data_IF_461865206944
#
_entry.id   IF_461865206944
#
_cell.length_a   1.000
_cell.length_b   1.000
_cell.length_c   1.000
_cell.angle_alpha   90.00
_cell.angle_beta   90.00
_cell.angle_gamma   90.00
#
_symmetry.space_group_name_H-M   'P 1'
#
loop_
_entity.id
_entity.type
_entity.pdbx_description
1 polymer ?
#
# COMPACT_ATOMS: atom_id res chain seq x y z
N UNK A 1 42.62 -10.06 27.28
CA UNK A 1 43.71 -11.09 27.20
C UNK A 1 42.60 -11.56 25.70
N UNK A 2 43.49 -11.97 24.75
CA UNK A 2 43.76 -11.89 23.70
C UNK A 2 42.12 -12.19 22.76
N UNK A 3 41.98 -11.31 22.02
CA UNK A 3 40.97 -11.69 20.46
C UNK A 3 41.98 -12.25 19.27
N UNK A 4 41.64 -13.40 18.82
CA UNK A 4 41.65 -13.85 17.83
C UNK A 4 40.81 -13.81 16.44
N UNK A 5 41.31 -12.88 15.84
CA UNK A 5 41.24 -12.71 14.33
C UNK A 5 41.70 -13.73 13.57
N UNK A 6 40.28 -14.27 12.89
CA UNK A 6 40.47 -15.22 11.69
C UNK A 6 40.60 -14.52 10.38
N UNK A 7 41.54 -14.08 9.57
CA UNK A 7 42.09 -13.45 8.42
C UNK A 7 42.20 -14.90 7.39
N UNK A 8 40.90 -15.39 6.24
CA UNK A 8 41.61 -16.17 5.64
C UNK A 8 41.56 -15.45 4.12
N UNK A 9 42.80 -15.76 3.34
CA UNK A 9 43.25 -14.94 2.24
C UNK A 9 42.29 -15.43 0.91
N UNK A 10 42.56 -14.43 0.26
CA UNK A 10 42.51 -14.77 -1.45
C UNK A 10 43.47 -15.53 -1.67
N UNK A 11 43.29 -16.60 -2.93
CA UNK A 11 43.82 -17.14 -3.81
C UNK A 11 43.61 -16.67 -5.08
N UNK A 12 44.32 -15.70 -6.20
CA UNK A 12 44.08 -15.62 -6.82
C UNK A 12 45.09 -17.14 -8.07
N UNK A 13 44.60 -17.20 -9.33
CA UNK A 13 44.96 -17.99 -10.22
C UNK A 13 44.82 -17.91 -12.06
N UNK A 14 45.25 -17.13 -12.60
CA UNK A 14 45.36 -17.12 -14.17
C UNK A 14 45.51 -18.09 -14.74
N UNK A 15 45.28 -18.55 -16.34
CA UNK A 15 45.26 -18.12 -17.27
C UNK A 15 44.95 -19.37 -18.49
N UNK A 16 44.69 -18.73 -19.64
CA UNK A 16 44.44 -19.26 -20.98
C UNK A 16 43.04 -19.33 -21.57
N UNK A 17 42.70 -19.16 -22.38
CA UNK A 17 43.39 -18.37 -24.10
C UNK A 17 43.04 -19.47 -25.09
N UNK A 18 42.53 -18.75 -25.81
CA UNK A 18 41.78 -19.42 -27.19
C UNK A 18 40.86 -18.57 -28.22
N UNK A 19 41.28 -18.08 -28.55
CA UNK A 19 40.48 -16.92 -29.70
C UNK A 19 40.29 -17.80 -30.94
N UNK A 20 39.32 -17.66 -31.69
CA UNK A 20 38.49 -17.59 -33.59
C UNK A 20 37.64 -16.77 -34.13
N UNK A 21 38.47 -15.58 -35.09
CA UNK A 21 37.52 -14.69 -35.54
C UNK A 21 37.19 -15.89 -36.74
N UNK A 22 36.32 -15.52 -37.74
CA UNK A 22 35.91 -14.43 -38.64
C UNK A 22 34.15 -15.00 -38.87
N UNK A 23 33.46 -13.83 -39.44
CA UNK A 23 33.13 -13.09 -40.94
C UNK A 23 31.33 -12.29 -40.68
N UNK A 24 31.11 -11.17 -40.40
CA UNK A 24 31.07 -10.13 -41.45
C UNK A 24 30.23 -10.41 -42.79
N UNK A 25 29.11 -9.84 -42.65
CA UNK A 25 28.43 -8.71 -44.09
C UNK A 25 26.97 -8.09 -43.38
N UNK A 26 27.55 -6.85 -43.72
CA UNK A 26 27.16 -5.68 -44.66
C UNK A 26 25.01 -6.02 -44.96
N UNK A 27 24.28 -5.61 -44.90
CA UNK A 27 24.38 -4.09 -45.33
C UNK A 27 22.83 -3.49 -44.61
N UNK A 28 23.22 -2.35 -45.11
CA UNK A 28 22.54 -0.99 -45.40
C UNK A 28 21.51 -0.28 -44.55
N UNK A 29 21.59 1.27 -44.82
CA UNK A 29 20.83 2.35 -44.44
C UNK A 29 21.10 2.81 -46.18
N UNK A 30 20.49 3.70 -46.78
CA UNK A 30 19.54 5.14 -45.64
C UNK A 30 18.00 5.07 -46.05
N UNK A 31 17.24 5.98 -46.27
CA UNK A 31 16.86 7.72 -47.06
C UNK A 31 15.96 8.10 -45.60
N UNK A 32 16.11 9.76 -45.84
CA UNK A 32 15.65 10.67 -45.00
C UNK A 32 15.47 11.68 -46.36
N UNK A 33 14.09 12.61 -45.35
CA UNK A 33 13.66 13.74 -46.40
C UNK A 33 12.54 14.16 -45.63
N UNK A 34 12.39 15.55 -44.62
CA UNK A 34 12.46 16.74 -44.92
C UNK A 34 11.91 17.38 -46.26
N UNK A 35 11.44 18.72 -45.56
CA UNK A 35 10.25 19.19 -46.56
C UNK A 35 9.59 20.09 -45.24
N UNK A 36 9.82 21.25 -44.74
CA UNK A 36 9.74 22.21 -45.42
C UNK A 36 8.13 22.70 -45.66
N UNK A 37 7.24 23.26 -44.80
CA UNK A 37 6.70 25.63 -44.41
C UNK A 37 6.87 25.80 -45.67
N UNK A 38 5.50 26.25 -46.29
CA UNK A 38 5.24 27.80 -46.33
C UNK A 38 3.44 28.03 -45.98
N UNK A 39 3.65 29.23 -45.64
CA UNK A 39 2.53 29.91 -44.88
C UNK A 39 1.84 30.45 -46.45
N UNK A 40 1.16 31.20 -46.74
CA UNK A 40 0.79 32.26 -47.11
C UNK A 40 -0.77 32.68 -47.16
N UNK A 41 -0.67 33.80 -46.52
CA UNK A 41 -2.02 34.82 -45.99
C UNK A 41 -2.70 35.35 -47.72
N UNK A 42 -4.12 35.43 -47.52
CA UNK A 42 -4.50 36.03 -48.45
C UNK A 42 -5.95 36.04 -47.98
N UNK A 43 -6.55 37.67 -48.03
CA UNK A 43 -7.51 37.88 -47.45
C UNK A 43 -9.08 37.88 -48.10
N UNK A 44 -10.26 38.31 -47.57
CA UNK A 44 -11.19 38.21 -48.25
C UNK A 44 -12.21 38.38 -47.33
N UNK A 45 -12.56 40.09 -47.17
CA UNK A 45 -14.02 40.54 -46.83
C UNK A 45 -14.95 40.04 -47.50
N UNK A 46 -16.11 39.43 -47.17
CA UNK A 46 -18.01 39.38 -47.00
C UNK A 46 -18.44 39.69 -45.88
N UNK A 47 -19.46 40.66 -45.97
CA UNK A 47 -20.52 40.42 -44.90
C UNK A 47 -21.60 40.12 -45.15
N UNK A 48 -22.13 38.93 -44.87
CA UNK A 48 -23.46 38.54 -44.78
C UNK A 48 -23.97 38.83 -43.26
N UNK A 49 -25.06 39.52 -43.20
CA UNK A 49 -26.53 39.10 -42.25
C UNK A 49 -26.57 38.12 -41.09
N UNK A 50 -26.62 38.86 -39.78
CA UNK A 50 -27.69 38.69 -38.54
C UNK A 50 -28.45 37.02 -38.86
N UNK A 51 -28.00 36.36 -37.93
CA UNK A 51 -29.06 35.38 -37.10
C UNK A 51 -29.08 35.23 -35.49
N UNK A 52 -29.57 35.16 -35.02
CA UNK A 52 -30.00 34.78 -33.54
C UNK A 52 -28.60 34.34 -32.60
N UNK A 53 -28.33 34.61 -31.93
CA UNK A 53 -27.73 33.98 -30.76
C UNK A 53 -28.06 34.05 -29.41
N UNK A 54 -28.64 33.19 -28.70
CA UNK A 54 -29.21 33.39 -26.91
C UNK A 54 -28.15 33.25 -26.44
N UNK A 55 -27.70 34.65 -25.73
CA UNK A 55 -26.54 35.11 -25.17
C UNK A 55 -26.15 34.06 -23.69
N UNK A 56 -25.91 33.10 -23.95
CA UNK A 56 -25.62 31.91 -22.30
C UNK A 56 -24.29 32.61 -22.04
N UNK A 57 -24.52 33.53 -20.66
CA UNK A 57 -23.92 33.94 -20.10
C UNK A 57 -23.16 32.76 -19.07
N UNK A 58 -21.99 32.72 -19.10
CA UNK A 58 -21.46 31.40 -18.23
C UNK A 58 -21.79 32.01 -16.54
N UNK A 59 -23.04 31.45 -15.98
CA UNK A 59 -22.98 31.62 -14.80
C UNK A 59 -22.07 30.82 -14.45
N UNK A 60 -20.71 31.60 -13.87
CA UNK A 60 -19.46 31.05 -12.80
C UNK A 60 -20.34 30.68 -11.50
N UNK A 61 -20.58 29.77 -11.57
CA UNK A 61 -20.88 29.08 -9.84
C UNK A 61 -19.69 29.74 -9.35
N UNK A 62 -19.97 30.74 -8.09
CA UNK A 62 -19.24 31.54 -7.05
C UNK A 62 -19.39 29.84 -6.05
N UNK A 63 -18.45 28.81 -6.11
CA UNK A 63 -17.96 28.32 -5.21
C UNK A 63 -17.65 28.71 -4.48
N UNK A 64 -18.37 29.41 -3.64
CA UNK A 64 -17.48 29.88 -1.87
C UNK A 64 -16.61 28.63 -1.35
N UNK A 65 -15.39 29.43 -0.92
CA UNK A 65 -14.36 28.24 -0.62
C UNK A 65 -14.69 27.70 0.51
N UNK A 66 -14.41 26.34 0.96
CA UNK A 66 -15.66 25.92 1.78
C UNK A 66 -14.57 26.13 3.01
N UNK A 67 -15.56 26.55 4.40
CA UNK A 67 -14.54 27.44 5.17
C UNK A 67 -13.72 26.06 6.21
N UNK A 68 -12.33 26.06 6.36
CA UNK A 68 -11.13 25.84 7.30
C UNK A 68 -11.84 25.76 8.30
N UNK A 69 -11.09 24.79 9.88
CA UNK A 69 -10.44 23.53 9.06
C UNK A 69 -10.92 22.57 8.48
N UNK A 70 -10.30 22.39 6.73
CA UNK A 70 -10.65 20.51 6.10
C UNK A 70 -9.82 19.77 6.73
N UNK A 71 -10.06 18.54 7.25
CA UNK A 71 -9.91 17.77 7.91
C UNK A 71 -8.86 16.35 6.20
N UNK A 72 -8.58 15.98 6.71
CA UNK A 72 -8.05 14.85 6.29
C UNK A 72 -8.12 13.38 6.61
N UNK A 73 -9.14 12.78 6.34
CA UNK A 73 -9.56 11.15 7.07
C UNK A 73 -8.68 9.98 7.07
N UNK A 74 -8.25 9.22 7.40
CA UNK A 74 -7.74 8.09 7.12
C UNK A 74 -8.00 6.66 8.30
N UNK A 75 -8.69 5.95 7.51
CA UNK A 75 -9.45 4.66 8.31
C UNK A 75 -8.10 3.51 8.10
N UNK A 76 -7.91 2.61 9.16
CA UNK A 76 -7.84 1.36 9.23
C UNK A 76 -8.74 0.36 8.97
N UNK A 77 -8.81 -0.36 8.08
CA UNK A 77 -9.96 -1.23 7.30
C UNK A 77 -10.00 -2.66 8.72
N UNK A 78 -9.99 -3.20 8.73
CA UNK A 78 -9.75 -4.70 9.58
C UNK A 78 -9.89 -4.31 10.89
N UNK A 79 -10.78 -4.31 11.60
CA UNK A 79 -11.31 -4.50 12.77
C UNK A 79 -11.67 -3.07 13.49
N UNK A 80 -11.41 -1.69 12.22
CA UNK A 80 -11.79 -0.51 12.41
C UNK A 80 -13.00 -0.03 11.68
N UNK A 81 -12.69 -0.38 10.27
CA UNK A 81 -14.00 0.89 9.22
C UNK A 81 -14.92 -0.66 8.68
N UNK A 82 -14.38 -2.03 8.90
CA UNK A 82 -15.03 -2.97 7.98
C UNK A 82 -15.60 -3.68 9.88
N UNK A 83 -16.85 -4.14 8.72
CA UNK A 83 -17.71 -5.38 10.26
C UNK A 83 -16.74 -6.83 10.73
N UNK A 84 -16.98 -7.58 11.62
CA UNK A 84 -16.52 -8.53 11.59
C UNK A 84 -16.73 -9.49 10.64
N UNK A 85 -17.21 -9.23 9.58
CA UNK A 85 -17.53 -10.43 8.29
C UNK A 85 -16.31 -9.65 7.36
N UNK A 86 -15.48 -8.73 7.57
CA UNK A 86 -14.85 -7.89 6.63
C UNK A 86 -15.46 -7.16 5.50
N UNK A 87 -16.66 -6.93 5.63
CA UNK A 87 -17.17 -6.30 5.06
C UNK A 87 -17.80 -4.83 4.93
N UNK A 88 -17.82 -3.60 4.31
CA UNK A 88 -18.18 -2.36 4.47
C UNK A 88 -19.90 -2.31 4.61
N UNK A 89 -19.99 -1.78 5.60
CA UNK A 89 -21.30 -2.22 5.87
C UNK A 89 -22.28 -1.11 5.30
N UNK A 90 -24.02 -0.98 4.91
CA UNK A 90 -23.94 -0.48 4.07
C UNK A 90 -24.96 0.77 3.92
N UNK A 91 -24.90 0.92 5.76
CA UNK A 91 -24.69 2.27 6.21
C UNK A 91 -23.19 3.59 6.40
N UNK A 92 -22.09 2.69 6.41
CA UNK A 92 -20.75 3.14 5.89
C UNK A 92 -20.92 3.51 4.78
N UNK A 93 -20.83 2.85 3.68
CA UNK A 93 -20.80 2.43 2.37
C UNK A 93 -22.16 3.92 2.05
N UNK A 94 -23.27 3.95 2.21
CA UNK A 94 -24.10 5.48 1.90
C UNK A 94 -23.42 6.54 2.90
N UNK A 95 -23.18 6.45 3.66
CA UNK A 95 -22.43 7.93 4.48
C UNK A 95 -21.16 8.09 3.71
N UNK A 96 -20.33 7.24 3.14
CA UNK A 96 -18.67 7.97 2.68
C UNK A 96 -19.10 7.94 1.39
N UNK A 97 -20.51 7.84 0.93
CA UNK A 97 -20.67 8.29 -0.39
C UNK A 97 -21.27 9.54 -0.66
N UNK A 98 -22.34 9.80 0.55
CA UNK A 98 -22.61 11.21 0.82
C UNK A 98 -21.15 11.68 0.69
N UNK A 99 -20.86 12.10 2.03
CA UNK A 99 -19.69 12.64 2.56
C UNK A 99 -18.27 13.19 1.39
N UNK A 100 -18.65 12.37 1.02
CA UNK A 100 -16.91 12.11 -0.42
C UNK A 100 -17.59 12.79 -1.76
N UNK A 101 -19.28 12.61 -1.82
CA UNK A 101 -19.68 13.63 -2.70
C UNK A 101 -19.83 15.39 -2.27
N UNK A 102 -19.49 15.46 -0.85
CA UNK A 102 -20.14 17.12 -0.33
C UNK A 102 -18.15 17.40 -0.02
N UNK A 103 -17.24 16.42 -1.01
CA UNK A 103 -15.26 16.84 -0.65
C UNK A 103 -15.04 16.48 0.71
N UNK A 104 -15.29 15.71 1.47
CA UNK A 104 -14.53 14.80 2.59
C UNK A 104 -13.16 14.17 1.97
N UNK A 105 -12.36 14.47 2.02
CA UNK A 105 -10.95 13.99 2.18
C UNK A 105 -10.68 12.76 2.70
N UNK A 106 -10.95 11.91 2.48
CA UNK A 106 -10.77 10.29 2.78
C UNK A 106 -10.35 9.45 2.05
N UNK A 107 -9.61 8.59 2.89
CA UNK A 107 -8.82 7.16 2.43
C UNK A 107 -8.36 6.53 3.36
N UNK A 108 -8.08 5.04 3.07
CA UNK A 108 -7.44 3.78 4.29
C UNK A 108 -6.42 3.67 3.98
N UNK A 109 -5.50 3.37 5.04
CA UNK A 109 -4.77 2.53 5.39
C UNK A 109 -4.31 0.94 5.83
N UNK A 110 -4.12 0.21 5.13
CA UNK A 110 -3.96 -0.95 5.37
C UNK A 110 -3.60 -2.10 5.17
N UNK A 111 -3.44 -3.15 6.06
CA UNK A 111 -2.63 -4.35 5.50
C UNK A 111 -2.81 -5.27 3.87
N UNK A 112 -3.81 -4.91 3.69
CA UNK A 112 -4.45 -5.58 2.78
C UNK A 112 -3.94 -4.97 1.51
N UNK A 113 -3.70 -6.13 0.32
CA UNK A 113 -3.29 -5.78 -0.98
C UNK A 113 -4.22 -5.06 -1.93
N UNK A 114 -3.99 -4.02 -2.42
CA UNK A 114 -5.22 -2.78 -3.21
C UNK A 114 -5.69 -3.64 -3.78
N UNK A 115 -5.72 -4.82 -4.70
CA UNK A 115 -6.75 -5.81 -5.00
C UNK A 115 -7.88 -5.70 -4.12
N UNK A 116 -7.51 -6.25 -3.21
CA UNK A 116 -8.69 -6.61 -2.20
C UNK A 116 -9.62 -5.55 -0.87
N UNK A 117 -8.38 -4.54 -1.33
CA UNK A 117 -9.30 -3.18 -0.88
C UNK A 117 -10.04 -2.08 -2.10
N UNK A 118 -10.00 -2.81 -3.26
CA UNK A 118 -10.61 -2.52 -4.18
C UNK A 118 -12.23 -2.87 -4.61
N UNK A 119 -12.08 -4.42 -4.41
CA UNK A 119 -13.45 -4.93 -3.99
C UNK A 119 -14.46 -5.01 -2.90
N UNK A 120 -13.36 -4.33 -1.76
CA UNK A 120 -14.67 -3.86 -0.64
C UNK A 120 -14.52 -2.47 -1.07
N UNK A 121 -14.00 -1.77 -1.21
CA UNK A 121 -14.47 -0.27 -1.68
C UNK A 121 -15.08 -0.09 -2.89
N UNK A 122 -15.62 -0.58 -3.47
CA UNK A 122 -16.26 -0.89 -4.85
C UNK A 122 -17.30 0.03 -4.77
N UNK A 123 -17.33 0.94 -5.95
CA UNK A 123 -18.67 2.00 -5.87
C UNK A 123 -18.43 3.17 -5.24
N UNK A 124 -17.32 3.57 -4.34
CA UNK A 124 -17.28 4.63 -3.54
C UNK A 124 -16.53 5.62 -4.51
N UNK A 125 -16.88 6.95 -4.37
CA UNK A 125 -15.87 7.72 -5.35
C UNK A 125 -14.60 8.42 -4.58
N UNK A 126 -14.19 7.48 -3.72
CA UNK A 126 -12.72 7.82 -3.69
C UNK A 126 -11.26 8.12 -4.11
N UNK A 127 -11.61 9.17 -3.99
CA UNK A 127 -10.46 10.10 -5.39
C UNK A 127 -9.22 9.87 -4.94
N UNK A 128 -8.97 10.05 -3.97
CA UNK A 128 -7.44 9.62 -3.28
C UNK A 128 -7.02 8.26 -3.50
N UNK A 129 -5.19 8.13 -3.39
CA UNK A 129 -4.74 6.79 -3.60
C UNK A 129 -5.10 6.30 -2.13
N UNK A 130 -5.09 4.96 -1.82
CA UNK A 130 -4.87 3.63 -0.65
C UNK A 130 -3.74 3.63 -0.53
N UNK A 131 -3.67 3.67 0.85
CA UNK A 131 -2.12 3.00 1.94
C UNK A 131 -2.39 1.47 1.79
N UNK A 132 -1.60 0.78 1.36
CA UNK A 132 -1.63 -0.69 1.66
C UNK A 132 0.00 -1.40 1.59
N UNK A 133 -0.76 -2.79 2.12
CA UNK A 133 0.37 -3.65 2.16
C UNK A 133 1.42 -2.88 3.74
N UNK A 134 0.31 -2.18 4.46
CA UNK A 134 1.21 -1.80 5.69
C UNK A 134 1.90 -0.14 5.25
N UNK A 135 1.64 0.40 4.19
CA UNK A 135 2.63 1.10 3.71
C UNK A 135 3.70 1.27 2.43
N UNK A 136 3.55 0.04 2.18
CA UNK A 136 4.73 -0.36 0.87
C UNK A 136 4.26 -0.01 0.02
N UNK A 137 2.75 -0.03 -0.20
CA UNK A 137 2.69 1.14 -1.46
C UNK A 137 1.67 2.12 -0.97
N UNK A 138 1.61 3.36 -2.41
CA UNK A 138 0.48 4.48 -2.36
C UNK A 138 0.19 3.75 -3.44
N UNK A 139 -1.69 3.63 -4.21
CA UNK A 139 -1.89 2.81 -5.03
C UNK A 139 -3.19 3.80 -5.18
N UNK A 140 -3.41 3.93 -6.75
CA UNK A 140 -4.44 4.51 -7.04
C UNK A 140 -5.43 3.44 -7.12
N UNK A 141 -6.74 3.47 -6.11
CA UNK A 141 -7.50 2.48 -6.01
C UNK A 141 -8.23 1.66 -7.37
N UNK A 142 -8.83 2.72 -8.28
CA UNK A 142 -9.24 2.60 -9.55
C UNK A 142 -8.90 1.35 -10.15
N UNK A 143 -7.05 1.96 -10.56
CA UNK A 143 -7.01 1.53 -11.89
C UNK A 143 -5.67 0.50 -11.45
N UNK A 144 -5.37 0.48 -9.77
CA UNK A 144 -4.17 -0.55 -9.20
C UNK A 144 -3.07 -0.41 -9.19
N UNK A 145 -2.81 0.91 -9.86
CA UNK A 145 -1.52 1.70 -10.07
C UNK A 145 -0.77 2.13 -9.00
N UNK A 146 0.29 1.74 -8.69
CA UNK A 146 1.31 2.22 -7.74
C UNK A 146 1.95 3.29 -7.91
N UNK A 147 2.00 4.26 -7.33
CA UNK A 147 2.60 5.63 -7.05
C UNK A 147 3.79 5.73 -6.49
N UNK A 148 3.98 4.79 -5.50
CA UNK A 148 5.32 3.80 -4.54
C UNK A 148 4.87 2.56 -4.50
N UNK A 149 6.42 2.51 -4.42
CA UNK A 149 6.68 1.02 -4.39
C UNK A 149 7.55 1.08 -3.49
N UNK A 150 7.29 0.54 -1.72
CA UNK A 150 8.81 0.34 -0.63
C UNK A 150 8.87 -1.51 -0.77
N UNK A 151 9.92 -1.70 -1.21
CA UNK A 151 10.24 -3.06 -1.58
C UNK A 151 11.47 -3.31 -0.98
N UNK A 152 11.88 -3.88 -0.34
CA UNK A 152 13.51 -4.92 -0.04
C UNK A 152 13.92 -5.19 -1.32
N UNK A 153 15.64 -4.85 -1.37
CA UNK A 153 16.14 -5.41 -2.29
C UNK A 153 16.07 -6.83 -2.37
N UNK A 154 16.34 -7.49 -3.12
CA UNK A 154 17.11 -8.82 -3.37
C UNK A 154 17.43 -9.62 -2.68
N UNK A 155 18.76 -9.00 -2.30
CA UNK A 155 19.79 -9.41 -1.05
C UNK A 155 19.24 -9.61 0.20
N UNK A 156 18.76 -8.74 0.54
CA UNK A 156 17.64 -8.76 1.68
C UNK A 156 16.64 -9.56 2.12
N UNK A 157 15.52 -9.47 0.90
CA UNK A 157 14.73 -10.69 1.21
C UNK A 157 15.28 -12.28 0.92
N UNK A 158 16.48 -12.45 0.65
CA UNK A 158 17.09 -13.71 0.42
C UNK A 158 17.63 -13.79 2.07
N UNK A 159 18.44 -12.68 2.47
CA UNK A 159 19.13 -13.05 3.72
C UNK A 159 17.49 -13.15 5.00
N UNK A 160 16.97 -12.73 4.76
CA UNK A 160 15.40 -13.01 5.46
C UNK A 160 14.77 -14.09 5.72
N UNK A 161 14.65 -14.81 4.30
CA UNK A 161 14.35 -15.79 3.93
C UNK A 161 14.95 -17.18 4.43
N UNK A 162 16.80 -16.69 4.40
CA UNK A 162 17.36 -17.78 4.99
C UNK A 162 17.32 -18.03 6.63
N UNK A 163 16.63 -16.73 7.26
CA UNK A 163 16.45 -16.54 8.47
C UNK A 163 14.93 -17.39 9.04
N UNK A 164 14.12 -17.16 8.29
CA UNK A 164 13.00 -17.86 8.34
C UNK A 164 13.50 -19.59 8.21
N UNK A 165 14.17 -20.00 6.95
CA UNK A 165 14.64 -21.07 7.04
C UNK A 165 15.08 -22.09 7.99
N UNK A 166 16.21 -21.59 8.73
CA UNK A 166 16.83 -21.90 9.76
C UNK A 166 16.15 -21.84 11.01
N UNK A 167 14.62 -21.07 11.71
CA UNK A 167 13.82 -21.36 12.31
C UNK A 167 12.80 -22.58 11.99
N UNK A 168 13.21 -23.56 10.51
CA UNK A 168 12.32 -24.22 10.33
C UNK A 168 10.94 -23.87 9.89
N UNK A 169 10.54 -22.97 9.50
CA UNK A 169 9.61 -22.28 9.15
C UNK A 169 9.44 -21.75 7.35
N UNK A 170 8.04 -22.03 7.09
CA UNK A 170 7.94 -21.67 5.72
C UNK A 170 6.91 -20.32 5.74
N UNK A 171 7.57 -18.96 4.67
CA UNK A 171 7.02 -18.37 4.76
C UNK A 171 6.38 -18.12 3.29
N UNK A 172 5.14 -17.08 3.22
CA UNK A 172 4.61 -16.56 2.22
C UNK A 172 5.35 -15.45 1.54
N UNK A 173 5.44 -15.27 0.25
CA UNK A 173 6.36 -14.18 -0.30
C UNK A 173 5.58 -13.25 -1.24
N UNK A 174 5.35 -11.81 -1.05
CA UNK A 174 4.96 -11.32 -1.80
C UNK A 174 6.04 -10.24 -3.00
N UNK A 175 5.83 -10.02 -3.96
CA UNK A 175 7.29 -9.31 -4.94
C UNK A 175 6.48 -8.43 -5.87
N UNK A 176 7.58 -7.40 -5.84
CA UNK A 176 7.02 -6.66 -7.18
C UNK A 176 8.08 -6.26 -8.20
N UNK A 177 7.92 -6.87 -9.29
CA UNK A 177 9.15 -7.17 -10.22
C UNK A 177 8.28 -6.74 -11.89
N UNK A 178 9.14 -7.43 -12.93
CA UNK A 178 8.63 -7.22 -14.04
C UNK A 178 7.13 -7.42 -14.57
N UNK A 179 6.36 -8.56 -13.93
CA UNK A 179 5.26 -9.16 -13.73
C UNK A 179 4.07 -8.71 -13.25
N UNK A 180 4.64 -7.34 -12.56
CA UNK A 180 3.65 -6.93 -11.53
C UNK A 180 3.64 -7.57 -10.20
N UNK A 181 2.94 -7.35 -9.24
CA UNK A 181 2.81 -7.84 -8.05
C UNK A 181 2.38 -9.48 -7.86
N UNK A 182 3.08 -10.12 -7.54
CA UNK A 182 3.25 -11.43 -6.77
C UNK A 182 2.77 -12.03 -5.76
N UNK A 183 2.11 -13.04 -5.24
CA UNK A 183 2.31 -13.32 -4.15
C UNK A 183 2.44 -15.11 -4.10
N UNK A 184 3.44 -15.36 -3.95
CA UNK A 184 4.00 -17.07 -4.03
C UNK A 184 3.59 -17.94 -2.81
N UNK A 185 3.73 -18.97 -2.76
CA UNK A 185 3.67 -20.39 -1.77
C UNK A 185 3.83 -21.14 -2.13
N UNK A 186 4.71 -22.28 -1.64
CA UNK A 186 5.51 -23.71 -1.87
C UNK A 186 4.85 -24.46 -1.20
N UNK A 187 5.12 -24.53 0.28
CA UNK A 187 4.11 -25.74 0.59
C UNK A 187 3.81 -25.05 2.53
N UNK A 188 2.24 -25.73 2.70
CA UNK A 188 1.75 -24.75 4.34
C UNK A 188 1.88 -25.99 4.94
N UNK A 189 2.84 -25.70 6.01
CA UNK A 189 2.95 -26.91 7.04
C UNK A 189 1.69 -26.44 8.56
N UNK A 190 1.12 -25.52 8.45
CA UNK A 190 0.43 -25.55 9.49
C UNK A 190 -1.18 -25.19 8.52
N UNK A 191 -2.14 -25.08 9.95
CA UNK A 191 -3.62 -25.22 9.19
C UNK A 191 -3.67 -23.47 9.10
N UNK A 192 -3.14 -22.70 9.96
CA UNK A 192 -3.57 -20.93 9.08
C UNK A 192 -2.80 -20.84 7.92
N UNK A 193 -1.63 -21.17 7.51
CA UNK A 193 -0.87 -21.66 6.08
C UNK A 193 -2.12 -21.62 4.94
N UNK A 194 -3.00 -22.86 5.40
CA UNK A 194 -3.72 -23.41 4.45
C UNK A 194 -5.15 -22.66 4.43
N UNK A 195 -5.66 -22.23 5.71
CA UNK A 195 -7.04 -21.00 5.47
C UNK A 195 -5.99 -20.15 4.84
N UNK A 196 -5.28 -19.45 5.06
CA UNK A 196 -4.52 -18.33 3.87
C UNK A 196 -4.79 -18.34 2.64
N UNK A 197 -3.94 -19.57 2.13
CA UNK A 197 -4.07 -20.14 0.49
C UNK A 197 -5.57 -20.32 0.56
N UNK A 198 -6.50 -21.07 0.82
CA UNK A 198 -7.39 -21.05 0.70
C UNK A 198 -8.38 -20.15 0.23
N UNK A 199 -8.28 -19.41 1.23
CA UNK A 199 -9.26 -17.94 1.00
C UNK A 199 -8.67 -17.39 -0.02
N UNK A 200 -7.41 -17.33 -0.18
CA UNK A 200 -7.15 -16.40 -1.61
C UNK A 200 -7.37 -17.19 -2.87
N UNK A 201 -7.72 -18.41 -2.94
CA UNK A 201 -7.95 -19.07 -3.70
C UNK A 201 -9.67 -19.01 -4.25
N UNK A 202 -10.57 -19.13 -2.93
CA UNK A 202 -11.91 -18.86 -3.01
C UNK A 202 -12.18 -17.25 -3.45
N UNK A 203 -11.11 -16.68 -3.05
CA UNK A 203 -11.22 -14.72 -3.66
C UNK A 203 -10.63 -14.82 -5.35
N UNK A 204 -10.15 -15.66 -5.77
CA UNK A 204 -9.40 -15.74 -7.06
C UNK A 204 -8.35 -14.19 -6.93
N UNK A 205 -7.35 -14.43 -6.31
CA UNK A 205 -6.47 -13.55 -5.94
C UNK A 205 -5.87 -13.66 -7.29
N UNK A 206 -5.60 -12.80 -8.53
CA UNK A 206 -4.76 -12.93 -9.48
C UNK A 206 -3.45 -12.99 -9.16
N UNK A 207 -2.78 -12.43 -8.09
CA UNK A 207 -1.32 -12.52 -7.63
C UNK A 207 -1.03 -14.28 -6.90
N UNK A 208 -1.75 -15.08 -6.52
CA UNK A 208 -1.74 -16.00 -5.78
C UNK A 208 -0.79 -16.97 -7.19
N UNK A 209 0.57 -17.68 -6.01
CA UNK A 209 1.49 -18.77 -7.55
C UNK A 209 1.46 -19.25 -6.55
N UNK A 210 1.25 -20.64 -6.77
CA UNK A 210 2.04 -21.96 -6.06
C UNK A 210 3.48 -22.07 -6.77
N UNK A 211 4.44 -22.61 -6.58
CA UNK A 211 6.12 -22.66 -6.91
C UNK A 211 6.79 -23.72 -6.25
N UNK A 212 7.49 -24.35 -7.30
CA UNK A 212 8.37 -25.60 -6.31
C UNK A 212 9.49 -24.90 -5.32
N UNK A 213 9.92 -23.64 -5.48
CA UNK A 213 10.95 -23.28 -4.82
C UNK A 213 10.82 -21.63 -4.58
N UNK A 214 10.55 -21.22 -3.32
CA UNK A 214 10.29 -19.68 -3.00
C UNK A 214 11.61 -18.84 -3.46
N UNK A 215 13.02 -19.49 -3.32
CA UNK A 215 13.84 -18.90 -3.20
C UNK A 215 14.52 -18.53 -4.69
N UNK A 216 14.14 -18.48 -5.83
CA UNK A 216 13.96 -18.33 -7.26
C UNK A 216 13.11 -17.16 -7.33
N UNK A 217 12.03 -16.65 -6.66
CA UNK A 217 11.25 -15.74 -6.79
C UNK A 217 12.14 -14.58 -5.94
N UNK A 218 12.41 -14.75 -4.77
CA UNK A 218 13.24 -13.65 -4.60
C UNK A 218 14.52 -12.86 -5.42
N UNK A 219 14.72 -13.29 -6.04
CA UNK A 219 15.15 -12.17 -7.80
C UNK A 219 14.76 -10.63 -7.24
N UNK A 220 13.35 -10.71 -7.31
CA UNK A 220 12.37 -9.49 -7.31
C UNK A 220 12.50 -8.74 -6.40
N UNK A 221 12.09 -7.92 -6.23
CA UNK A 221 12.05 -7.22 -4.48
C UNK A 221 11.00 -7.67 -4.08
N UNK A 222 11.32 -7.61 -2.81
CA UNK A 222 10.24 -8.41 -1.48
C UNK A 222 9.65 -7.42 -1.18
N UNK A 223 8.56 -7.25 -0.85
CA UNK A 223 7.33 -6.34 -0.38
C UNK A 223 7.06 -6.49 0.53
N UNK A 224 6.56 -8.20 0.56
CA UNK A 224 6.55 -8.79 2.19
C UNK A 224 6.63 -10.21 2.09
N UNK A 225 7.28 -10.15 3.74
CA UNK A 225 7.56 -11.86 3.50
C UNK A 225 6.67 -11.83 5.12
N UNK A 226 6.01 -13.15 4.90
CA UNK A 226 4.73 -13.21 5.47
C UNK A 226 4.70 -14.58 6.31
N UNK A 227 4.96 -15.20 7.35
CA UNK A 227 4.99 -16.19 8.26
C UNK A 227 3.71 -16.26 9.49
N UNK A 228 3.02 -17.45 9.08
CA UNK A 228 1.59 -18.02 9.66
C UNK A 228 2.18 -18.89 10.53
N UNK A 229 1.93 -19.10 11.98
CA UNK A 229 2.57 -20.04 12.50
C UNK A 229 1.98 -19.96 14.25
N UNK A 230 2.59 -20.11 15.37
CA UNK A 230 2.37 -20.48 16.71
C UNK A 230 3.36 -19.07 17.43
N UNK A 231 3.12 -18.64 18.55
CA UNK A 231 3.57 -17.16 19.18
C UNK A 231 5.28 -17.30 19.22
N UNK A 232 5.36 -17.95 20.29
CA UNK A 232 6.72 -18.81 20.41
C UNK A 232 7.81 -18.86 19.25
N UNK A 233 7.87 -19.07 18.27
CA UNK A 233 8.54 -19.57 17.21
C UNK A 233 8.45 -18.29 16.08
N UNK A 234 7.46 -17.36 16.67
CA UNK A 234 7.22 -16.10 15.37
C UNK A 234 8.01 -15.63 16.19
N UNK A 235 7.70 -15.38 17.39
CA UNK A 235 8.98 -13.76 18.48
C UNK A 235 10.34 -14.14 18.06
N UNK A 236 10.80 -15.43 18.16
CA UNK A 236 12.35 -16.22 18.04
C UNK A 236 12.33 -15.75 16.86
N UNK A 237 11.84 -16.01 15.70
CA UNK A 237 12.07 -15.67 14.16
C UNK A 237 11.88 -13.84 14.19
N UNK A 238 11.01 -13.20 14.61
CA UNK A 238 11.09 -11.80 15.03
C UNK A 238 12.45 -11.08 15.66
N UNK A 239 12.38 -11.56 16.87
CA UNK A 239 14.08 -11.41 17.61
C UNK A 239 15.12 -11.07 16.92
N UNK A 240 15.34 -12.31 15.67
CA UNK A 240 16.53 -12.73 15.24
C UNK A 240 16.62 -11.79 13.78
N UNK A 241 15.73 -11.37 13.35
CA UNK A 241 15.42 -10.34 12.18
C UNK A 241 15.56 -9.25 13.29
N UNK A 242 15.24 -8.50 14.28
CA UNK A 242 15.82 -7.27 14.26
C UNK A 242 16.87 -7.33 15.29
N UNK A 243 17.16 -8.66 15.37
CA UNK A 243 19.06 -8.13 15.93
C UNK A 243 20.22 -8.30 14.58
N UNK A 244 19.44 -9.06 13.32
CA UNK A 244 20.23 -9.06 12.41
C UNK A 244 20.05 -7.78 11.14
N UNK A 245 19.58 -7.22 11.09
CA UNK A 245 18.88 -6.47 10.23
C UNK A 245 17.50 -5.84 10.62
N UNK A 246 17.40 -5.12 11.60
CA UNK A 246 16.21 -4.44 11.86
C UNK A 246 15.99 -3.05 11.81
N UNK A 247 17.70 -2.12 11.45
CA UNK A 247 17.43 -0.83 10.92
C UNK A 247 17.28 -0.85 9.11
N UNK A 248 17.14 -2.18 9.03
CA UNK A 248 16.78 -2.10 7.60
C UNK A 248 15.38 -2.78 7.18
N UNK A 249 14.14 -3.16 7.63
CA UNK A 249 12.92 -3.67 7.94
C UNK A 249 12.05 -3.07 9.16
N UNK A 250 10.54 -3.20 9.11
CA UNK A 250 9.95 -3.55 10.01
C UNK A 250 9.14 -4.24 10.42
N UNK A 251 8.97 -4.86 11.44
CA UNK A 251 8.16 -6.30 11.47
C UNK A 251 6.94 -5.94 12.49
N UNK A 252 5.91 -6.55 11.83
CA UNK A 252 4.68 -6.55 12.62
C UNK A 252 3.80 -8.07 13.04
N UNK A 253 4.30 -8.62 14.48
CA UNK A 253 3.79 -9.76 14.69
C UNK A 253 2.56 -9.40 15.60
N UNK A 254 1.31 -10.16 15.15
CA UNK A 254 0.24 -10.11 15.39
C UNK A 254 -0.90 -11.40 15.95
N UNK A 255 -1.84 -11.19 16.33
CA UNK A 255 -2.93 -12.26 15.97
C UNK A 255 -3.56 -11.93 14.90
N UNK A 256 -4.03 -12.85 14.13
CA UNK A 256 -5.33 -12.50 13.15
C UNK A 256 -6.54 -12.65 13.35
N UNK A 257 -7.21 -11.50 13.42
CA UNK A 257 -8.73 -11.44 14.07
C UNK A 257 -9.59 -12.48 13.06
N UNK A 258 -9.64 -12.92 11.93
CA UNK A 258 -10.46 -13.79 11.33
C UNK A 258 -9.58 -14.90 11.41
N UNK A 259 -8.45 -15.33 11.70
CA UNK A 259 -7.98 -16.37 11.75
C UNK A 259 -7.22 -16.67 13.55
N UNK A 260 -7.91 -16.42 14.62
CA UNK A 260 -7.20 -16.67 15.83
C UNK A 260 -6.65 -18.41 16.55
N UNK A 261 -5.63 -17.80 17.14
CA UNK A 261 -4.72 -18.75 17.26
C UNK A 261 -3.22 -19.20 16.50
N UNK A 262 -3.73 -18.37 15.09
CA UNK A 262 -2.56 -18.16 14.29
C UNK A 262 -2.22 -17.10 13.92
N UNK A 263 -1.70 -16.23 14.90
CA UNK A 263 -0.53 -15.32 14.32
C UNK A 263 0.34 -15.01 13.22
N UNK A 264 0.50 -13.89 12.69
CA UNK A 264 1.30 -13.80 11.62
C UNK A 264 2.36 -12.81 12.13
N UNK A 265 3.50 -13.05 11.24
CA UNK A 265 4.69 -12.09 11.35
C UNK A 265 4.87 -11.76 9.71
N UNK A 266 4.85 -10.61 9.91
CA UNK A 266 5.27 -9.41 8.28
C UNK A 266 6.24 -8.91 8.68
N UNK A 267 6.99 -8.96 7.77
CA UNK A 267 8.07 -8.42 7.50
C UNK A 267 8.28 -7.33 6.39
N UNK A 268 8.75 -6.02 6.30
CA UNK A 268 8.43 -5.22 5.23
C UNK A 268 9.67 -4.52 5.07
N UNK A 269 9.99 -4.05 4.02
CA UNK A 269 11.10 -3.05 4.13
C UNK A 269 10.66 -1.82 5.33
N UNK A 270 11.54 -0.96 5.76
CA UNK A 270 11.79 -0.23 6.94
C UNK A 270 11.06 1.44 6.64
N UNK A 271 10.79 1.50 5.30
CA UNK A 271 10.25 2.71 4.62
C UNK A 271 8.61 2.01 4.20
N UNK A 272 7.97 1.22 4.91
CA UNK A 272 7.17 0.45 4.34
C UNK A 272 6.27 0.65 5.94
N UNK A 273 5.54 1.65 6.33
CA UNK A 273 5.12 2.27 7.31
C UNK A 273 3.95 2.65 6.98
N UNK A 274 2.36 2.91 7.68
CA UNK A 274 1.31 3.27 7.27
C UNK A 274 1.95 4.90 7.65
N UNK A 275 2.39 5.49 8.33
CA UNK A 275 2.76 7.22 8.91
C UNK A 275 3.46 7.66 7.81
N UNK A 276 4.54 6.76 7.08
CA UNK A 276 5.05 7.52 6.08
C UNK A 276 4.49 7.26 4.85
N UNK A 277 3.69 6.62 4.67
CA UNK A 277 3.30 6.33 3.26
C UNK A 277 1.90 8.22 3.79
N UNK A 278 1.14 7.85 4.28
CA UNK A 278 0.19 8.72 4.58
C UNK A 278 0.87 10.41 4.52
N UNK A 279 1.70 10.53 5.37
CA UNK A 279 2.65 11.83 5.03
C UNK A 279 3.11 12.07 3.73
N UNK A 280 3.68 11.24 2.92
CA UNK A 280 4.23 11.21 1.36
C UNK A 280 2.32 11.64 0.41
N UNK A 281 1.54 10.68 0.77
CA UNK A 281 0.11 10.84 0.31
C UNK A 281 -0.13 12.57 0.93
N UNK A 282 -0.04 13.41 1.75
CA UNK A 282 -0.17 14.21 2.12
C UNK A 282 0.16 15.40 1.50
N UNK A 283 1.09 14.98 1.15
CA UNK A 283 2.63 15.69 0.54
C UNK A 283 2.48 16.01 -0.70
N UNK A 284 2.10 14.86 -1.60
CA UNK A 284 1.86 15.06 -2.83
C UNK A 284 0.19 15.47 -3.32
N UNK A 285 -0.35 15.24 -2.79
CA UNK A 285 -2.01 15.47 -2.50
C UNK A 285 -2.72 17.17 -2.19
N UNK A 286 -1.43 17.60 -1.40
CA UNK A 286 -1.73 18.84 -1.08
C UNK A 286 -2.50 19.37 0.44
N UNK A 287 -2.51 17.74 0.83
CA UNK A 287 -2.89 17.71 2.16
C UNK A 287 -2.36 17.82 3.16
N UNK A 288 -0.88 18.64 3.49
CA UNK A 288 -0.30 18.73 4.43
C UNK A 288 -0.93 19.85 5.53
N UNK A 289 -2.06 21.30 4.92
CA UNK A 289 -2.31 22.06 6.05
C UNK A 289 -3.64 21.58 6.25
N UNK A 290 -3.88 20.02 6.41
CA UNK A 290 -5.07 19.69 6.80
C UNK A 290 -4.80 18.93 7.90
N UNK A 291 -5.94 19.19 8.76
CA UNK A 291 -5.52 18.98 10.01
C UNK A 291 -6.22 16.79 9.68
N UNK A 292 -4.71 16.32 10.10
CA UNK A 292 -5.07 14.66 9.39
C UNK A 292 -5.68 13.95 11.01
N UNK A 293 -6.74 13.59 11.02
CA UNK A 293 -7.75 12.51 11.40
C UNK A 293 -7.22 10.96 11.44
N UNK A 294 -7.17 10.41 11.67
CA UNK A 294 -6.61 8.54 12.01
C UNK A 294 -7.40 7.56 12.69
N UNK A 295 -7.50 6.71 12.35
CA UNK A 295 -8.82 5.65 12.82
C UNK A 295 -7.61 4.32 12.84
N UNK A 296 -7.58 3.47 13.86
CA UNK A 296 -6.76 2.43 13.88
C UNK A 296 -7.29 1.37 15.19
N UNK A 297 -7.08 0.32 15.11
CA UNK A 297 -7.41 -0.81 16.28
C UNK A 297 -5.79 -1.77 16.39
N UNK A 298 -5.03 -1.86 16.15
CA UNK A 298 -4.06 -2.89 16.07
C UNK A 298 -2.50 -1.98 16.29
N UNK A 299 -1.58 -2.55 16.89
CA UNK A 299 -0.22 -1.98 16.78
C UNK A 299 0.48 -1.34 15.44
N UNK A 300 0.03 -2.23 14.51
CA UNK A 300 0.49 -1.78 13.19
C UNK A 300 -0.07 -0.40 12.50
N UNK A 301 -1.10 0.44 13.17
CA UNK A 301 -1.65 1.58 13.55
C UNK A 301 -0.63 2.76 14.69
N UNK A 302 -0.15 2.20 15.49
CA UNK A 302 0.55 3.28 16.79
C UNK A 302 0.79 4.44 15.68
N UNK A 303 2.02 3.56 14.68
CA UNK A 303 2.53 4.99 14.09
C UNK A 303 1.92 6.31 13.58
N UNK A 304 0.91 5.91 12.90
CA UNK A 304 0.11 6.33 12.19
C UNK A 304 -0.98 7.87 13.28
N UNK A 305 -1.43 6.92 14.48
CA UNK A 305 -1.88 7.31 15.26
C UNK A 305 -0.98 8.40 15.92
N UNK A 306 0.18 8.50 16.36
CA UNK A 306 1.01 9.07 16.94
C UNK A 306 1.63 10.16 15.91
N UNK A 307 1.25 10.43 14.90
CA UNK A 307 1.80 10.80 13.72
C UNK A 307 0.18 11.95 13.38
N UNK A 308 -0.99 11.68 14.14
CA UNK A 308 -2.02 12.71 13.76
C UNK A 308 -2.38 13.69 14.42
N UNK A 309 -3.31 14.50 13.95
CA UNK A 309 -3.76 15.60 14.98
C UNK A 309 -5.27 14.97 15.95
N UNK A 310 -5.78 14.47 15.29
CA UNK A 310 -6.50 13.54 15.55
C UNK A 310 -6.34 11.77 15.77
N UNK A 311 -6.04 11.63 16.99
CA UNK A 311 -5.68 9.95 16.81
C UNK A 311 -7.02 9.51 17.14
N UNK A 312 -7.96 8.46 16.88
CA UNK A 312 -9.24 8.21 17.29
C UNK A 312 -8.74 6.80 17.00
N UNK A 313 -9.34 5.76 18.22
CA UNK A 313 -9.38 4.22 18.50
C UNK A 313 -10.58 4.25 18.73
N UNK A 314 -11.05 3.05 18.01
CA UNK A 314 -12.50 1.64 18.21
C UNK A 314 -12.39 1.48 19.21
N UNK A 315 -13.56 0.91 20.30
CA UNK A 315 -13.45 0.39 21.31
C UNK A 315 -13.16 -0.65 21.81
N UNK A 316 -13.33 -1.57 20.63
CA UNK A 316 -12.14 -2.95 20.46
C UNK A 316 -10.68 -2.82 20.57
N UNK A 317 -10.35 -1.81 20.07
CA UNK A 317 -8.87 -1.50 19.56
C UNK A 317 -7.86 -2.39 21.00
N UNK A 318 -6.33 -2.69 20.99
CA UNK A 318 -5.20 -3.38 21.76
C UNK A 318 -5.68 -2.10 22.72
N UNK A 319 -5.00 -2.22 24.47
CA UNK A 319 -4.83 -1.49 25.40
C UNK A 319 -4.02 -0.43 24.30
N UNK A 320 -2.44 -0.70 23.84
CA UNK A 320 -1.40 -0.12 23.63
C UNK A 320 -2.08 1.18 22.62
N UNK A 321 -2.68 0.83 21.54
CA UNK A 321 -3.72 1.63 20.83
C UNK A 321 -5.02 2.62 21.08
N UNK A 322 -5.47 1.94 22.27
CA UNK A 322 -6.53 3.04 23.12
C UNK A 322 -5.41 3.82 24.07
N UNK A 323 -4.32 3.84 24.39
CA UNK A 323 -3.15 4.62 25.39
C UNK A 323 -2.75 5.61 24.37
N UNK A 324 -3.05 5.53 22.92
CA UNK A 324 -2.01 6.17 22.11
C UNK A 324 -3.15 7.24 21.37
N UNK A 325 -4.33 7.18 21.83
CA UNK A 325 -5.59 7.59 20.91
C UNK A 325 -6.25 8.70 22.11
N UNK A 326 -6.14 9.97 21.02
CA UNK A 326 -6.82 11.48 21.25
C UNK A 326 -8.46 10.76 21.89
N UNK A 327 -8.62 9.85 21.37
CA UNK A 327 -10.57 10.30 21.53
C UNK A 327 -10.81 8.57 21.51
N UNK A 328 -11.92 7.60 22.17
CA UNK A 328 -12.00 6.33 22.13
C UNK A 328 -13.28 6.09 21.93
N UNK A 329 -13.66 5.60 20.46
CA UNK A 329 -15.40 5.84 19.90
C UNK A 329 -15.67 4.51 20.41
N UNK A 330 -17.11 3.93 19.77
CA UNK A 330 -17.59 2.81 19.83
C UNK A 330 -16.75 1.77 18.85
N UNK A 331 -17.75 0.27 19.11
CA UNK A 331 -16.75 -0.65 18.53
C UNK A 331 -17.03 -0.55 16.92
N UNK A 332 -16.06 -1.13 16.47
CA UNK A 332 -16.36 -1.34 14.48
C UNK A 332 -17.30 -1.55 13.73
N UNK A 333 -18.49 -2.67 15.04
CA UNK A 333 -19.75 -3.21 14.47
C UNK A 333 -20.39 -2.52 14.62
N UNK A 334 -20.86 -1.34 15.00
CA UNK A 334 -21.49 -0.63 15.21
C UNK A 334 -21.50 1.06 14.44
N UNK A 335 -20.99 0.48 13.06
CA UNK A 335 -20.28 1.91 12.42
C UNK A 335 -19.67 3.31 12.67
N UNK A 336 -19.12 3.04 13.84
CA UNK A 336 -18.99 4.02 14.96
C UNK A 336 -17.50 4.83 13.97
N UNK A 337 -16.50 4.38 13.59
CA UNK A 337 -15.86 5.30 12.52
C UNK A 337 -17.07 6.22 11.67
N UNK A 338 -18.04 5.50 10.95
CA UNK A 338 -18.37 6.69 10.23
C UNK A 338 -19.63 7.46 10.75
N UNK A 339 -20.49 7.49 12.06
CA UNK A 339 -20.99 8.13 12.81
C UNK A 339 -20.01 9.29 13.27
N UNK A 340 -18.40 9.26 13.63
CA UNK A 340 -17.97 9.67 14.28
C UNK A 340 -17.13 10.89 12.81
N UNK A 341 -16.96 10.62 12.06
CA UNK A 341 -16.69 10.65 10.74
C UNK A 341 -17.79 12.22 10.52
N UNK A 342 -19.22 11.66 10.88
CA UNK A 342 -20.39 11.94 9.83
C UNK A 342 -20.16 13.52 10.87
N UNK A 343 -20.30 13.20 11.91
CA UNK A 343 -20.83 14.32 13.99
C UNK A 343 -19.59 15.56 13.51
N UNK A 344 -18.39 14.68 12.88
CA UNK A 344 -17.27 15.50 13.01
C UNK A 344 -17.59 16.62 11.47
N UNK A 345 -18.13 16.12 10.45
CA UNK A 345 -17.84 16.77 9.52
C UNK A 345 -19.02 17.70 9.20
N UNK A 346 -19.99 17.76 9.73
CA UNK A 346 -21.23 18.67 10.25
C UNK A 346 -20.96 19.52 10.97
N UNK A 347 -19.99 19.60 12.48
CA UNK A 347 -19.57 20.36 12.91
C UNK A 347 -18.72 21.24 12.61
N UNK A 348 -18.15 20.68 11.35
CA UNK A 348 -17.47 21.72 10.72
C UNK A 348 -17.85 22.44 9.63
N UNK A 349 -18.77 22.33 8.83
CA UNK A 349 -19.75 23.13 8.30
C UNK A 349 -20.96 24.02 8.56
N UNK A 350 -20.86 23.94 10.79
CA UNK A 350 -22.08 24.65 11.21
C UNK A 350 -23.15 24.02 10.69
N UNK A 351 -23.38 22.65 10.74
CA UNK A 351 -24.97 22.07 10.38
C UNK A 351 -25.29 21.38 11.47
#
# INVERSE_FOLDING_TARGET
MVVSSVCMKNASATTHGSQRRVASSRTGRPSASSGVVEESEGGGMRQVSDDGGVGCAPVAAFIQPLPTPMRFYVSDLDGTLLDPQARLSDATRAGLTELLAEGLAFTVASARHVVSIARILEGLPISLPVVSSNGAYISDLRTGRHELVNAMEPALGQAIFALVRRHGLMPFIATHGPKGDQLFWQEVQNEGQQRFVTERQRNADPRLRHVDRLQDQLADPLVTLLVVGRAEPLEALQAEILATCGDLVTTHLAEDIYMPGWPWLNVHDRRASKDQAIASLAQRYALHERELVVFGDQVNDLTMLRSAHHAIAVSNASDDVKLAAHRIIGPHHEDAVMHFIRDDWRTLLGR
#
